data_IF_611934274483
#
_entry.id   IF_611934274483
#
_cell.length_a   1.000
_cell.length_b   1.000
_cell.length_c   1.000
_cell.angle_alpha   90.00
_cell.angle_beta   90.00
_cell.angle_gamma   90.00
#
_symmetry.space_group_name_H-M   'P 1'
#
loop_
_entity.id
_entity.type
_entity.pdbx_description
1 polymer ?
#
# COMPACT_ATOMS: atom_id res chain seq x y z
N UNK A 1 -16.98 -14.43 25.55
CA UNK A 1 -16.02 -15.61 24.56
C UNK A 1 -16.71 -15.12 22.95
N UNK A 2 -18.25 -14.72 22.83
CA UNK A 2 -18.00 -14.52 21.54
C UNK A 2 -17.44 -13.10 21.24
N UNK A 3 -17.14 -12.21 22.31
CA UNK A 3 -17.06 -11.00 22.00
C UNK A 3 -15.03 -10.87 21.83
N UNK A 4 -14.51 -12.02 21.79
CA UNK A 4 -13.23 -12.03 21.12
C UNK A 4 -13.08 -13.05 20.00
N UNK A 5 -13.97 -13.68 19.30
CA UNK A 5 -13.94 -14.41 18.43
C UNK A 5 -13.35 -14.18 17.59
N UNK A 6 -12.93 -12.58 16.68
CA UNK A 6 -12.14 -12.43 15.80
C UNK A 6 -10.57 -12.41 15.78
N UNK A 7 -10.36 -12.25 17.29
CA UNK A 7 -8.44 -12.45 17.52
C UNK A 7 -8.23 -14.05 17.39
N UNK A 8 -9.10 -15.14 17.07
CA UNK A 8 -9.21 -16.48 17.09
C UNK A 8 -8.91 -16.90 15.36
N UNK A 9 -9.29 -15.65 14.52
CA UNK A 9 -9.55 -15.82 12.96
C UNK A 9 -7.74 -16.20 12.62
N UNK A 10 -8.16 -16.83 11.62
CA UNK A 10 -6.07 -17.15 11.01
C UNK A 10 -6.24 -15.93 10.28
N UNK A 11 -5.13 -15.03 9.91
CA UNK A 11 -4.82 -13.85 9.09
C UNK A 11 -3.93 -14.49 8.34
N UNK A 12 -3.86 -13.58 6.99
CA UNK A 12 -2.55 -14.30 6.20
C UNK A 12 -1.40 -12.79 6.95
N UNK A 13 -0.32 -13.87 7.20
CA UNK A 13 0.89 -13.12 7.87
C UNK A 13 1.98 -12.24 6.62
N UNK A 14 1.52 -12.61 5.43
CA UNK A 14 2.21 -11.82 4.33
C UNK A 14 0.86 -12.09 3.34
N UNK A 15 1.20 -10.76 2.55
CA UNK A 15 0.71 -11.01 0.87
C UNK A 15 1.67 -10.98 0.00
N UNK A 16 1.94 -12.08 -1.07
CA UNK A 16 2.65 -12.38 -2.05
C UNK A 16 2.03 -11.67 -3.03
N UNK A 17 2.66 -10.96 -3.47
CA UNK A 17 2.94 -10.15 -5.09
C UNK A 17 3.05 -11.45 -6.24
N UNK A 18 2.66 -11.65 -7.28
CA UNK A 18 3.51 -12.36 -8.64
C UNK A 18 3.27 -11.36 -9.08
N UNK A 19 4.41 -10.39 -10.12
CA UNK A 19 4.62 -9.57 -11.23
C UNK A 19 4.08 -10.60 -12.77
N UNK A 20 3.31 -10.12 -13.25
CA UNK A 20 3.22 -10.75 -14.67
C UNK A 20 3.99 -10.31 -15.93
N UNK A 21 3.81 -10.68 -16.84
CA UNK A 21 4.41 -10.21 -17.84
C UNK A 21 5.24 -8.76 -18.37
N UNK A 22 4.00 -8.01 -18.37
CA UNK A 22 3.67 -6.22 -17.76
C UNK A 22 3.28 -6.13 -15.90
N UNK A 23 4.35 -6.42 -15.75
CA UNK A 23 4.32 -5.33 -14.00
C UNK A 23 3.83 -4.61 -13.76
N UNK A 24 3.71 -3.21 -14.35
CA UNK A 24 3.34 -1.75 -14.24
C UNK A 24 1.65 -1.76 -15.04
N UNK A 25 1.50 -3.16 -14.82
CA UNK A 25 0.15 -3.19 -15.47
C UNK A 25 -0.80 -3.98 -14.86
N UNK A 26 -0.35 -5.09 -14.62
CA UNK A 26 -1.24 -6.71 -14.47
C UNK A 26 0.08 -7.29 -13.44
N UNK A 27 -0.97 -7.01 -11.84
CA UNK A 27 -0.19 -8.16 -10.81
C UNK A 27 -1.50 -9.32 -10.42
N UNK A 28 -0.34 -10.15 -9.74
CA UNK A 28 -1.52 -11.36 -8.96
C UNK A 28 -1.47 -11.09 -7.61
N UNK A 29 -2.11 -10.82 -7.10
CA UNK A 29 -1.72 -10.44 -5.16
C UNK A 29 -3.00 -12.03 -4.64
N UNK A 30 -1.36 -12.32 -3.49
CA UNK A 30 -2.24 -14.17 -2.73
C UNK A 30 -1.70 -13.86 -1.64
N UNK A 31 -3.09 -14.01 -1.25
CA UNK A 31 -3.11 -13.97 0.20
C UNK A 31 -3.68 -15.78 0.55
N UNK A 32 -2.73 -16.27 1.23
CA UNK A 32 -3.04 -17.46 2.05
C UNK A 32 -2.32 -17.19 3.33
N UNK A 33 -2.51 -18.44 4.30
CA UNK A 33 -4.51 -18.71 4.42
C UNK A 33 -5.28 -17.80 4.82
N UNK A 34 -6.75 -18.56 4.52
CA UNK A 34 -7.74 -17.26 4.70
C UNK A 34 -8.34 -18.25 5.15
N UNK A 35 -9.41 -18.16 6.70
CA UNK A 35 -10.27 -19.04 6.79
C UNK A 35 -11.35 -19.52 5.89
N UNK A 36 -11.97 -21.03 5.84
CA UNK A 36 -13.12 -21.03 4.81
C UNK A 36 -13.91 -20.20 4.43
N UNK A 37 -13.95 -19.84 3.17
CA UNK A 37 -15.26 -18.61 2.36
C UNK A 37 -14.75 -17.21 2.86
N UNK A 38 -13.77 -16.96 3.30
CA UNK A 38 -13.33 -15.69 3.11
C UNK A 38 -12.57 -15.32 2.09
N UNK A 39 -11.79 -15.96 0.88
CA UNK A 39 -11.69 -16.12 -0.16
C UNK A 39 -12.04 -15.49 -1.04
N UNK A 40 -13.50 -16.21 -1.14
CA UNK A 40 -14.84 -15.37 -1.79
C UNK A 40 -15.20 -14.27 -1.49
N UNK A 41 -15.93 -14.35 -0.44
CA UNK A 41 -16.40 -12.95 0.47
C UNK A 41 -15.19 -11.76 0.31
N UNK A 42 -14.16 -12.10 0.35
CA UNK A 42 -12.88 -10.80 0.60
C UNK A 42 -12.59 -10.73 -1.10
N UNK A 43 -12.36 -11.16 -2.13
CA UNK A 43 -12.55 -11.36 -3.42
C UNK A 43 -13.47 -10.76 -4.23
N UNK A 44 -14.37 -11.26 -3.97
CA UNK A 44 -15.48 -10.24 -4.17
C UNK A 44 -16.32 -9.02 -4.20
N UNK A 45 -15.74 -9.03 -2.37
CA UNK A 45 -15.82 -7.66 -2.40
C UNK A 45 -14.71 -6.83 -2.88
N UNK A 46 -13.54 -7.02 -3.00
CA UNK A 46 -12.46 -6.05 -3.05
C UNK A 46 -12.36 -6.10 -4.58
N UNK A 47 -12.83 -6.91 -5.65
CA UNK A 47 -13.25 -6.96 -6.96
C UNK A 47 -14.33 -5.59 -7.22
N UNK A 48 -14.92 -5.64 -6.48
CA UNK A 48 -16.52 -4.71 -6.94
C UNK A 48 -15.48 -3.52 -6.71
N UNK A 49 -15.54 -3.58 -5.20
CA UNK A 49 -14.76 -1.93 -5.34
C UNK A 49 -13.75 -1.29 -6.12
N UNK A 50 -12.77 -2.60 -6.91
CA UNK A 50 -11.18 -2.08 -7.43
C UNK A 50 -12.09 -1.30 -8.47
N UNK A 51 -13.74 -1.75 -8.81
CA UNK A 51 -13.66 -1.64 -10.61
C UNK A 51 -14.95 -0.15 -10.54
N UNK A 52 -15.64 0.00 -8.95
CA UNK A 52 -16.52 1.00 -8.79
C UNK A 52 -15.86 2.34 -8.44
N UNK A 53 -14.89 2.19 -7.51
CA UNK A 53 -15.13 3.15 -6.27
C UNK A 53 -13.40 3.91 -6.35
N UNK A 54 -12.93 3.57 -6.97
CA UNK A 54 -11.41 3.91 -7.20
C UNK A 54 -11.31 5.61 -8.15
N UNK A 55 -10.99 6.26 -7.68
CA UNK A 55 -11.08 7.43 -8.39
C UNK A 55 -9.82 7.62 -9.61
N UNK A 56 -10.38 8.27 -10.46
CA UNK A 56 -9.21 8.59 -11.73
C UNK A 56 -9.17 9.52 -12.46
N UNK A 57 -8.60 10.05 -13.69
CA UNK A 57 -8.64 11.12 -14.45
C UNK A 57 -9.24 11.01 -16.07
N UNK A 58 -10.15 11.76 -16.54
CA UNK A 58 -10.38 11.55 -17.69
C UNK A 58 -10.89 12.65 -18.74
N UNK A 59 -10.20 12.70 -19.70
CA UNK A 59 -10.81 13.56 -20.71
C UNK A 59 -12.88 13.82 -20.57
N UNK A 60 -13.13 15.04 -20.04
CA UNK A 60 -14.76 15.01 -19.86
C UNK A 60 -15.54 15.87 -20.60
N UNK A 61 -14.25 16.58 -21.78
CA UNK A 61 -14.89 17.65 -22.80
C UNK A 61 -13.71 17.72 -23.98
N UNK A 62 -14.38 18.68 -24.86
CA UNK A 62 -13.27 18.99 -26.11
C UNK A 62 -13.72 19.76 -27.00
N UNK A 63 -13.09 20.65 -26.95
CA UNK A 63 -13.44 22.09 -28.05
C UNK A 63 -12.27 22.14 -29.20
N UNK A 64 -12.89 21.76 -30.35
CA UNK A 64 -11.95 22.21 -31.85
C UNK A 64 -12.23 23.05 -32.68
N UNK A 65 -11.35 23.66 -32.82
CA UNK A 65 -11.51 24.97 -33.58
C UNK A 65 -12.36 25.03 -35.21
N UNK A 66 -13.37 25.88 -35.35
CA UNK A 66 -14.20 25.44 -36.72
C UNK A 66 -14.94 24.60 -36.24
N UNK A 67 -15.44 23.69 -35.09
CA UNK A 67 -16.58 22.95 -34.97
C UNK A 67 -17.51 23.43 -34.19
N UNK A 68 -18.72 23.01 -34.38
CA UNK A 68 -19.75 23.28 -33.21
C UNK A 68 -20.49 22.51 -32.25
N UNK A 69 -20.23 21.29 -33.26
CA UNK A 69 -21.41 19.83 -32.87
C UNK A 69 -19.87 18.78 -33.53
N UNK A 70 -20.76 17.81 -32.36
CA UNK A 70 -20.10 16.07 -32.58
C UNK A 70 -19.92 15.64 -34.28
N UNK A 71 -21.24 15.80 -34.98
CA UNK A 71 -21.69 15.22 -35.81
C UNK A 71 -20.56 16.16 -37.48
N UNK A 72 -19.66 16.79 -37.25
CA UNK A 72 -19.24 17.55 -37.81
C UNK A 72 -17.87 16.82 -38.71
N UNK A 73 -17.44 17.50 -39.63
CA UNK A 73 -16.23 16.71 -40.71
C UNK A 73 -15.38 17.56 -40.42
N UNK A 74 -13.56 17.81 -40.19
CA UNK A 74 -12.37 18.50 -40.53
C UNK A 74 -11.82 18.84 -41.80
N UNK A 75 -12.08 19.71 -42.43
CA UNK A 75 -11.62 19.88 -43.52
C UNK A 75 -9.87 19.41 -43.14
N UNK A 76 -9.73 18.46 -44.31
CA UNK A 76 -8.27 17.84 -43.83
C UNK A 76 -8.10 16.98 -43.40
N UNK A 77 -8.33 16.18 -42.28
CA UNK A 77 -9.00 14.85 -41.70
C UNK A 77 -9.55 14.16 -42.08
N UNK A 78 -9.07 12.71 -42.07
CA UNK A 78 -9.47 11.79 -42.51
C UNK A 78 -10.63 11.04 -42.12
N UNK A 79 -10.33 10.89 -40.63
CA UNK A 79 -11.52 10.78 -39.51
C UNK A 79 -12.96 11.48 -39.46
N UNK A 80 -13.91 11.39 -39.31
CA UNK A 80 -14.97 11.95 -39.05
C UNK A 80 -14.61 12.28 -36.95
N UNK A 81 -15.64 13.58 -36.64
CA UNK A 81 -15.21 14.17 -35.27
C UNK A 81 -15.62 12.85 -34.02
N UNK A 82 -16.55 11.83 -34.37
CA UNK A 82 -17.35 11.11 -33.77
C UNK A 82 -15.93 10.24 -33.50
N UNK A 83 -15.09 9.89 -34.88
CA UNK A 83 -14.42 9.20 -34.95
C UNK A 83 -12.86 8.95 -33.76
N UNK A 84 -12.73 10.70 -33.97
CA UNK A 84 -11.98 11.16 -33.02
C UNK A 84 -12.53 10.98 -31.74
N UNK A 85 -13.37 11.53 -31.06
CA UNK A 85 -13.99 11.44 -29.82
C UNK A 85 -13.62 9.86 -29.59
N UNK A 86 -14.16 9.08 -30.52
CA UNK A 86 -13.87 7.42 -29.50
C UNK A 86 -12.66 7.02 -29.86
N UNK A 87 -11.55 8.14 -30.32
CA UNK A 87 -9.86 7.46 -29.97
C UNK A 87 -9.63 8.38 -28.55
N UNK A 88 -10.30 9.40 -28.45
CA UNK A 88 -9.89 10.53 -27.63
C UNK A 88 -10.35 9.93 -26.03
N UNK A 89 -11.63 9.09 -25.99
CA UNK A 89 -11.71 8.35 -24.87
C UNK A 89 -10.99 7.01 -24.84
N UNK A 90 -9.92 6.69 -25.73
CA UNK A 90 -8.99 5.66 -25.19
C UNK A 90 -7.62 6.27 -24.30
N UNK A 91 -7.53 7.79 -24.37
CA UNK A 91 -6.29 8.09 -23.59
C UNK A 91 -6.56 8.22 -22.39
N UNK A 92 -5.17 7.55 -21.80
CA UNK A 92 -5.48 7.40 -20.02
C UNK A 92 -4.25 8.50 -19.62
N UNK A 93 -4.94 9.10 -19.14
CA UNK A 93 -4.93 10.17 -18.27
C UNK A 93 -4.60 10.31 -16.84
N UNK A 94 -3.13 10.72 -16.20
CA UNK A 94 -3.26 10.94 -15.16
C UNK A 94 -2.76 12.37 -14.29
N UNK A 95 -3.60 12.79 -13.76
CA UNK A 95 -3.33 13.93 -12.97
C UNK A 95 -3.42 14.13 -11.36
N UNK A 96 -2.21 15.10 -11.06
CA UNK A 96 -2.17 15.23 -9.62
C UNK A 96 -2.51 16.03 -8.87
N UNK A 97 -3.67 17.17 -9.59
CA UNK A 97 -4.35 17.99 -9.37
C UNK A 97 -6.38 17.53 -9.29
N UNK A 98 -6.84 18.34 -7.99
CA UNK A 98 -8.16 18.26 -7.50
C UNK A 98 -8.55 19.48 -8.39
N UNK A 99 -9.76 19.40 -9.55
CA UNK A 99 -10.30 20.20 -10.07
C UNK A 99 -10.06 20.22 -11.76
N UNK A 100 -10.30 20.88 -12.59
CA UNK A 100 -10.55 20.69 -14.34
C UNK A 100 -9.33 21.23 -14.67
N UNK A 101 -8.19 20.47 -15.77
CA UNK A 101 -7.19 21.05 -15.88
C UNK A 101 -7.52 21.20 -18.09
N UNK A 102 -7.08 22.23 -18.16
CA UNK A 102 -7.13 22.41 -19.83
C UNK A 102 -5.57 21.58 -20.60
N UNK A 103 -5.34 21.18 -21.51
CA UNK A 103 -5.02 20.37 -22.20
C UNK A 103 -4.68 20.63 -23.87
N UNK A 104 -3.55 21.25 -24.33
CA UNK A 104 -3.40 21.50 -25.67
C UNK A 104 -2.86 20.41 -26.87
N UNK A 105 -3.53 20.34 -28.28
CA UNK A 105 -3.35 19.68 -29.23
C UNK A 105 -3.07 20.54 -30.06
N UNK A 106 -2.31 20.92 -30.60
CA UNK A 106 -2.06 21.85 -31.77
C UNK A 106 -1.11 20.95 -33.00
N UNK A 107 -1.19 20.98 -34.09
CA UNK A 107 -0.76 19.97 -34.93
C UNK A 107 -1.04 20.40 -36.49
N UNK A 108 0.56 20.38 -37.25
CA UNK A 108 -0.01 20.46 -38.68
C UNK A 108 0.36 19.68 -39.67
N UNK A 109 -0.33 19.27 -40.51
CA UNK A 109 -0.16 17.96 -41.46
C UNK A 109 0.49 18.16 -42.44
N UNK A 110 1.20 17.26 -43.01
CA UNK A 110 0.82 15.75 -42.75
C UNK A 110 1.40 15.27 -41.67
N UNK A 111 0.47 14.73 -40.71
CA UNK A 111 0.92 13.98 -39.47
C UNK A 111 -0.15 12.72 -39.65
N UNK A 112 0.12 11.50 -38.81
CA UNK A 112 -0.27 10.76 -37.76
C UNK A 112 -0.62 11.41 -35.95
N UNK A 113 -1.57 12.09 -35.79
CA UNK A 113 -1.60 12.66 -34.64
C UNK A 113 -1.78 11.30 -33.50
N UNK A 114 -1.09 11.16 -32.92
CA UNK A 114 -0.78 10.59 -31.26
C UNK A 114 -0.97 10.98 -30.20
N UNK A 115 -1.42 10.46 -28.77
CA UNK A 115 -1.35 11.38 -27.64
C UNK A 115 -0.15 11.75 -27.08
N UNK A 116 0.95 11.68 -27.85
CA UNK A 116 1.72 11.72 -26.84
C UNK A 116 2.81 13.14 -28.12
N UNK A 117 1.69 13.46 -28.38
CA UNK A 117 1.87 15.17 -29.56
C UNK A 117 0.99 16.44 -28.59
N UNK A 118 -0.08 15.86 -27.55
CA UNK A 118 -0.65 16.88 -26.82
C UNK A 118 0.29 17.49 -25.67
N UNK A 119 -0.05 18.76 -25.72
CA UNK A 119 1.08 19.29 -24.68
C UNK A 119 -0.48 19.78 -23.55
N UNK A 120 0.75 18.33 -22.40
CA UNK A 120 0.07 18.80 -20.96
C UNK A 120 0.91 19.06 -19.94
N UNK A 121 -0.05 20.26 -19.10
CA UNK A 121 1.14 20.96 -17.95
C UNK A 121 1.60 20.15 -16.98
N UNK A 122 2.95 20.20 -15.88
CA UNK A 122 3.37 19.16 -15.34
C UNK A 122 2.34 18.44 -14.38
N UNK A 123 1.01 18.82 -13.93
CA UNK A 123 -0.24 17.78 -13.04
C UNK A 123 -0.43 17.16 -13.79
N UNK A 124 -0.51 17.15 -15.40
CA UNK A 124 -1.06 16.14 -16.46
C UNK A 124 -0.40 15.08 -17.08
N UNK A 125 -0.69 13.97 -16.51
CA UNK A 125 0.31 12.87 -17.53
C UNK A 125 0.06 12.19 -18.31
N UNK A 126 0.13 11.89 -19.55
CA UNK A 126 -0.32 10.57 -20.48
C UNK A 126 0.74 9.45 -20.19
N UNK A 127 0.00 8.42 -20.32
CA UNK A 127 0.18 6.91 -19.99
C UNK A 127 0.36 6.20 -21.52
N UNK A 128 -0.44 6.57 -22.47
CA UNK A 128 -0.30 5.71 -23.73
C UNK A 128 0.29 6.68 -24.87
N UNK A 129 1.34 6.74 -24.65
CA UNK A 129 1.71 8.14 -25.69
C UNK A 129 1.37 7.76 -27.73
N UNK A 130 1.49 6.45 -27.13
CA UNK A 130 1.47 5.92 -28.88
C UNK A 130 0.44 6.09 -29.65
N UNK A 131 -1.19 5.99 -28.18
CA UNK A 131 -2.14 6.23 -28.90
C UNK A 131 -2.32 7.13 -29.76
N UNK A 132 -3.27 6.37 -31.22
CA UNK A 132 -3.69 7.22 -32.54
C UNK A 132 -4.75 7.91 -32.28
N UNK A 133 -4.97 9.10 -32.61
CA UNK A 133 -6.18 9.91 -32.60
C UNK A 133 -7.05 10.43 -33.66
N UNK A 134 -6.15 10.54 -35.01
CA UNK A 134 -6.23 11.18 -35.99
C UNK A 134 -5.49 11.44 -36.79
N UNK A 135 -5.70 11.24 -38.70
CA UNK A 135 -4.84 11.56 -39.77
C UNK A 135 -4.86 12.53 -40.36
N UNK A 136 -4.07 13.44 -40.25
CA UNK A 136 -4.34 15.23 -41.10
C UNK A 136 -3.37 14.82 -42.53
N UNK A 137 -4.08 15.53 -43.33
CA UNK A 137 -3.87 15.70 -45.07
C UNK A 137 -2.91 16.69 -45.08
N UNK A 138 -1.59 16.86 -46.03
CA UNK A 138 -0.95 17.92 -46.47
C UNK A 138 -1.62 18.96 -46.06
N UNK A 139 -1.30 20.09 -45.48
CA UNK A 139 -1.72 21.32 -45.15
C UNK A 139 -2.97 21.59 -43.99
N UNK A 140 -3.74 20.23 -43.83
CA UNK A 140 -4.24 20.13 -42.29
C UNK A 140 -3.95 21.69 -41.39
N UNK A 141 -4.57 21.61 -40.56
CA UNK A 141 -4.06 22.10 -39.10
C UNK A 141 -5.74 21.74 -38.64
N UNK A 142 -5.15 21.24 -37.20
CA UNK A 142 -5.70 20.94 -36.21
C UNK A 142 -5.46 21.57 -34.58
N UNK A 143 -6.35 22.20 -34.73
CA UNK A 143 -6.26 22.37 -33.02
C UNK A 143 -7.05 22.06 -31.96
N UNK A 144 -7.18 21.49 -30.60
CA UNK A 144 -7.95 21.00 -30.26
C UNK A 144 -8.02 21.36 -28.51
N UNK A 145 -8.41 21.53 -28.06
CA UNK A 145 -8.67 21.73 -26.43
C UNK A 145 -9.62 20.79 -25.67
N UNK A 146 -8.96 20.23 -25.09
CA UNK A 146 -9.18 18.79 -24.15
C UNK A 146 -9.28 19.56 -22.71
N UNK A 147 -10.30 19.31 -22.06
CA UNK A 147 -11.07 19.08 -20.20
C UNK A 147 -10.45 18.07 -20.01
N UNK A 148 -9.77 17.92 -18.65
CA UNK A 148 -9.57 16.41 -18.00
C UNK A 148 -9.75 17.26 -17.02
N UNK A 149 -10.77 16.13 -15.86
CA UNK A 149 -11.19 15.90 -14.99
C UNK A 149 -11.17 14.70 -14.05
N UNK A 150 -11.67 14.76 -12.69
CA UNK A 150 -11.12 13.68 -11.71
C UNK A 150 -12.18 13.16 -11.67
N UNK A 151 -12.43 11.85 -11.28
CA UNK A 151 -14.26 11.52 -10.90
C UNK A 151 -14.20 9.98 -10.42
N UNK A 152 -15.04 9.09 -10.48
CA UNK A 152 -15.10 7.70 -10.51
C UNK A 152 -16.07 6.75 -11.14
N UNK A 153 -15.90 5.78 -11.64
CA UNK A 153 -16.52 5.12 -12.08
C UNK A 153 -17.12 5.67 -13.85
N UNK A 154 -17.87 5.49 -14.49
CA UNK A 154 -18.75 5.57 -15.75
C UNK A 154 -19.43 7.45 -15.67
N UNK A 155 -19.26 8.26 -16.37
CA UNK A 155 -20.12 9.50 -16.18
C UNK A 155 -20.30 9.78 -17.72
N UNK A 156 -21.78 9.76 -18.26
CA UNK A 156 -22.00 9.95 -19.51
C UNK A 156 -22.03 11.46 -20.15
N UNK A 157 -22.17 11.81 -21.36
CA UNK A 157 -22.02 13.47 -21.46
C UNK A 157 -23.04 14.00 -21.49
N UNK A 158 -24.26 13.47 -20.57
CA UNK A 158 -25.63 13.73 -20.18
C UNK A 158 -25.32 14.79 -19.21
N UNK A 159 -24.47 13.92 -18.17
CA UNK A 159 -24.05 14.44 -16.67
C UNK A 159 -22.85 15.85 -17.00
N UNK A 160 -22.30 15.15 -17.93
CA UNK A 160 -20.89 16.25 -18.09
C UNK A 160 -21.44 16.80 -18.81
N UNK A 161 -22.67 17.50 -19.23
CA UNK A 161 -23.03 18.94 -19.76
C UNK A 161 -23.62 19.67 -18.45
N UNK A 162 -22.53 20.78 -18.28
CA UNK A 162 -22.85 21.97 -17.29
C UNK A 162 -23.72 22.83 -17.90
N UNK A 163 -24.70 24.16 -17.12
CA UNK A 163 -25.36 24.26 -18.02
C UNK A 163 -25.21 25.39 -18.62
N UNK A 164 -23.67 26.19 -17.94
CA UNK A 164 -22.92 27.37 -18.60
C UNK A 164 -21.95 27.01 -19.44
N UNK A 165 -22.16 25.39 -20.13
CA UNK A 165 -20.99 25.41 -21.02
C UNK A 165 -20.91 26.35 -22.14
N UNK A 166 -19.14 26.75 -22.99
CA UNK A 166 -19.40 27.92 -24.14
C UNK A 166 -19.77 26.79 -25.03
N UNK A 167 -20.46 27.83 -26.23
CA UNK A 167 -20.65 27.12 -27.67
C UNK A 167 -19.16 26.86 -28.21
N UNK A 168 -19.34 25.33 -28.78
CA UNK A 168 -18.60 24.83 -29.54
C UNK A 168 -17.57 23.54 -28.38
N UNK A 169 -17.89 23.68 -27.23
CA UNK A 169 -17.58 22.70 -26.33
C UNK A 169 -17.99 21.38 -26.42
N UNK A 170 -18.24 20.47 -26.94
CA UNK A 170 -18.67 19.06 -26.92
C UNK A 170 -18.42 18.25 -25.70
N UNK A 171 -19.27 17.86 -25.19
CA UNK A 171 -19.07 16.72 -23.86
C UNK A 171 -18.88 15.34 -24.21
N UNK A 172 -17.88 14.71 -23.72
CA UNK A 172 -18.03 13.26 -24.15
C UNK A 172 -18.43 12.56 -22.74
N UNK A 173 -18.64 11.39 -22.87
CA UNK A 173 -18.24 10.17 -21.69
C UNK A 173 -17.18 9.99 -21.42
N UNK A 174 -17.02 9.87 -20.10
CA UNK A 174 -15.49 9.82 -19.34
C UNK A 174 -15.74 8.29 -18.51
N UNK A 175 -14.69 7.66 -18.56
CA UNK A 175 -14.41 6.69 -18.08
C UNK A 175 -13.08 6.92 -17.19
N UNK A 176 -13.68 6.80 -15.43
CA UNK A 176 -12.34 7.57 -14.37
C UNK A 176 -11.75 6.16 -14.11
N UNK A 177 -12.11 5.20 -13.94
CA UNK A 177 -12.03 3.80 -13.52
C UNK A 177 -10.45 3.95 -13.96
N UNK A 178 -9.30 3.51 -13.01
CA UNK A 178 -8.25 3.26 -13.51
C UNK A 178 -7.94 1.81 -13.69
N UNK A 179 -8.45 0.95 -13.09
CA UNK A 179 -8.76 -0.47 -13.29
C UNK A 179 -9.57 -0.88 -14.29
N UNK A 180 -8.94 -1.77 -15.26
CA UNK A 180 -9.39 -2.40 -16.63
C UNK A 180 -9.93 -3.37 -16.39
N UNK A 181 -9.51 -4.75 -15.33
CA UNK A 181 -10.14 -5.92 -15.01
C UNK A 181 -9.71 -6.47 -13.95
N UNK A 182 -10.65 -7.22 -13.02
CA UNK A 182 -10.21 -7.46 -12.29
C UNK A 182 -10.70 -9.02 -12.36
N UNK A 183 -9.75 -10.22 -11.98
CA UNK A 183 -10.10 -11.53 -11.94
C UNK A 183 -9.63 -12.11 -10.05
N UNK A 184 -10.44 -13.07 -10.04
CA UNK A 184 -9.95 -13.78 -8.78
C UNK A 184 -10.26 -15.24 -8.78
N UNK A 185 -9.45 -16.10 -7.79
CA UNK A 185 -9.21 -17.58 -7.68
C UNK A 185 -9.49 -17.84 -6.51
N UNK A 186 -10.37 -18.44 -5.59
CA UNK A 186 -10.01 -19.13 -4.67
C UNK A 186 -9.38 -20.92 -4.90
N UNK A 187 -8.50 -21.12 -4.25
CA UNK A 187 -8.13 -22.46 -3.91
C UNK A 187 -7.71 -23.04 -2.69
N UNK A 188 -7.51 -24.33 -2.71
CA UNK A 188 -7.89 -24.78 -0.65
C UNK A 188 -6.03 -24.47 -0.46
N UNK A 189 -5.92 -23.85 0.74
CA UNK A 189 -4.47 -23.88 1.22
C UNK A 189 -4.62 -24.76 2.44
N UNK A 190 -3.18 -24.70 2.47
CA UNK A 190 -2.50 -26.31 4.20
C UNK A 190 -1.98 -25.02 4.88
N UNK A 191 -2.45 -25.62 6.35
CA UNK A 191 -1.83 -24.86 7.36
C UNK A 191 -1.44 -26.15 8.26
N UNK A 192 -0.12 -26.91 8.48
CA UNK A 192 0.23 -28.04 9.07
C UNK A 192 -0.74 -29.45 8.42
N UNK A 193 -1.71 -30.00 9.00
CA UNK A 193 -2.38 -31.05 9.17
C UNK A 193 -4.02 -30.43 8.36
N UNK A 194 -4.28 -29.70 8.46
CA UNK A 194 -5.45 -28.92 8.09
C UNK A 194 -4.96 -28.41 6.33
N UNK A 195 -6.37 -28.62 5.49
CA UNK A 195 -6.32 -28.83 4.02
C UNK A 195 -7.58 -27.58 3.25
N UNK A 196 -8.13 -26.96 4.61
CA UNK A 196 -9.55 -26.44 4.38
C UNK A 196 -9.56 -24.79 4.25
N UNK A 197 -8.52 -24.55 4.31
CA UNK A 197 -7.93 -22.84 4.12
C UNK A 197 -8.24 -23.03 2.75
N UNK A 198 -8.26 -21.19 2.22
CA UNK A 198 -8.68 -20.77 1.25
C UNK A 198 -7.56 -20.17 0.99
N UNK A 199 -7.21 -19.91 -0.22
CA UNK A 199 -5.97 -19.26 -0.88
C UNK A 199 -6.58 -18.34 -1.53
N UNK A 200 -6.69 -16.94 -1.49
CA UNK A 200 -7.00 -15.72 -2.64
C UNK A 200 -6.07 -15.77 -3.58
N UNK A 201 -6.18 -15.90 -4.91
CA UNK A 201 -5.45 -14.78 -5.93
C UNK A 201 -6.11 -14.25 -6.75
N UNK A 202 -5.85 -13.04 -6.24
CA UNK A 202 -6.65 -11.73 -7.07
C UNK A 202 -5.56 -10.91 -7.81
N UNK A 203 -6.18 -11.00 -9.79
CA UNK A 203 -5.57 -10.53 -10.64
C UNK A 203 -5.89 -9.42 -11.41
N UNK A 204 -5.33 -8.32 -10.57
CA UNK A 204 -5.75 -6.77 -11.51
C UNK A 204 -4.68 -5.87 -12.51
N UNK A 205 -5.52 -5.62 -13.10
CA UNK A 205 -5.09 -5.03 -14.57
C UNK A 205 -5.38 -3.55 -14.39
N UNK A 206 -4.55 -2.85 -13.96
CA UNK A 206 -4.68 -1.48 -14.17
C UNK A 206 -4.15 -0.80 -16.20
N UNK A 207 -4.77 0.65 -15.89
CA UNK A 207 -4.33 1.44 -16.50
C UNK A 207 -2.83 1.74 -17.35
N UNK A 208 -2.01 1.75 -16.04
CA UNK A 208 -0.61 2.62 -15.56
C UNK A 208 -1.01 3.89 -14.95
N UNK A 209 -2.38 4.51 -14.76
CA UNK A 209 -1.84 5.47 -13.32
C UNK A 209 -2.23 5.18 -12.31
N UNK A 210 -2.12 4.40 -11.91
CA UNK A 210 -2.12 3.50 -10.71
C UNK A 210 -1.76 2.03 -10.64
N UNK A 211 -0.01 1.98 -9.70
CA UNK A 211 -0.13 0.44 -9.40
C UNK A 211 -0.93 -0.55 -9.39
N UNK A 212 -1.18 -1.73 -9.95
CA UNK A 212 -1.94 -2.83 -9.53
C UNK A 212 -2.06 -3.01 -7.97
N UNK A 213 -1.20 -2.78 -6.85
CA UNK A 213 -0.62 -2.99 -5.51
C UNK A 213 -1.58 -1.97 -5.02
N UNK A 214 -1.23 -0.89 -5.30
CA UNK A 214 -1.57 0.20 -4.70
C UNK A 214 -3.15 0.64 -5.10
N UNK A 215 -3.85 0.12 -6.13
CA UNK A 215 -5.07 -0.26 -6.24
C UNK A 215 -6.13 -1.17 -5.03
N UNK A 216 -5.23 -2.36 -5.05
CA UNK A 216 -5.66 -3.04 -4.09
C UNK A 216 -5.50 -2.77 -2.93
N UNK A 217 -4.86 -2.10 -2.27
CA UNK A 217 -4.00 -0.99 -1.04
C UNK A 217 -5.37 -0.06 -0.72
N UNK A 218 -5.78 0.72 -1.56
CA UNK A 218 -7.01 1.57 -1.73
C UNK A 218 -8.44 1.09 -1.74
N UNK A 219 -8.64 0.45 -2.45
CA UNK A 219 -9.83 -0.74 -2.63
C UNK A 219 -9.73 -1.36 -0.74
N UNK A 220 -8.51 -1.97 -0.59
CA UNK A 220 -9.02 -2.50 0.89
C UNK A 220 -9.22 -1.50 2.21
N UNK A 221 -9.00 -0.16 1.81
CA UNK A 221 -9.03 1.13 2.86
C UNK A 221 -9.75 1.49 2.77
N UNK A 222 -10.76 1.59 1.49
CA UNK A 222 -11.92 2.27 1.28
C UNK A 222 -13.18 1.11 1.91
N UNK A 223 -13.13 -0.42 1.91
CA UNK A 223 -13.71 -1.44 2.40
C UNK A 223 -13.86 -1.28 3.89
N UNK A 224 -12.72 -0.83 4.21
CA UNK A 224 -12.56 -0.97 6.11
C UNK A 224 -12.99 0.33 6.55
N UNK A 225 -12.98 1.56 6.01
CA UNK A 225 -13.67 2.90 6.70
C UNK A 225 -15.19 2.59 6.42
N UNK A 226 -15.76 1.62 5.31
CA UNK A 226 -17.25 2.01 5.01
C UNK A 226 -17.62 0.64 5.95
N UNK A 227 -16.91 -0.40 6.80
CA UNK A 227 -17.21 -1.44 7.79
C UNK A 227 -16.81 -0.93 9.03
N UNK A 228 -16.07 -0.03 9.05
CA UNK A 228 -16.17 0.29 10.89
C UNK A 228 -17.36 1.36 11.00
N UNK A 229 -18.44 2.24 10.70
CA UNK A 229 -19.43 2.11 10.75
C UNK A 229 -20.68 1.14 11.14
N UNK A 230 -20.31 -0.25 10.86
CA UNK A 230 -21.12 -1.25 11.25
C UNK A 230 -20.48 -1.70 12.90
N UNK A 231 -19.28 -1.00 13.27
CA UNK A 231 -18.60 -1.47 14.58
C UNK A 231 -19.23 -0.58 15.48
N UNK A 232 -20.09 -1.29 16.70
CA UNK A 232 -21.13 -0.30 17.90
C UNK A 232 -20.87 -0.38 18.88
N UNK A 233 -19.24 -1.27 19.17
CA UNK A 233 -18.86 -1.39 20.08
C UNK A 233 -17.09 -0.69 20.36
N UNK A 234 -17.02 -0.50 21.61
CA UNK A 234 -15.31 0.20 21.78
C UNK A 234 -14.40 -0.87 21.98
N UNK A 235 -13.60 -0.79 21.06
CA UNK A 235 -12.43 -1.60 20.59
C UNK A 235 -12.13 -1.69 22.23
N UNK A 236 -11.77 -2.56 23.22
CA UNK A 236 -10.50 -2.21 24.75
C UNK A 236 -9.48 -1.28 23.38
N UNK A 237 -9.22 -0.59 23.87
CA UNK A 237 -7.60 -0.19 23.20
C UNK A 237 -6.81 -0.99 24.26
N UNK A 238 -5.87 -1.66 23.34
CA UNK A 238 -5.00 -2.64 23.23
C UNK A 238 -3.93 -1.30 24.08
N UNK A 239 -4.07 -1.14 25.25
CA UNK A 239 -3.20 -0.03 26.02
C UNK A 239 -1.76 -0.32 25.46
N UNK A 240 -1.05 0.61 24.55
CA UNK A 240 -0.03 0.37 23.23
C UNK A 240 1.05 0.07 23.90
N UNK A 241 1.48 -1.30 23.67
CA UNK A 241 2.77 -2.10 24.72
C UNK A 241 3.82 -1.25 25.14
N UNK A 242 3.79 0.31 23.41
CA UNK A 242 4.83 1.21 23.63
C UNK A 242 4.46 2.36 24.46
N UNK A 243 3.77 2.87 25.11
CA UNK A 243 3.35 3.39 26.36
C UNK A 243 4.24 2.96 27.70
N UNK A 244 3.62 1.41 27.79
CA UNK A 244 4.03 0.91 29.66
C UNK A 244 5.75 0.59 28.96
N UNK A 245 6.21 0.29 28.02
CA UNK A 245 7.78 0.95 27.76
C UNK A 245 8.42 2.11 28.22
N UNK A 246 7.89 3.00 27.38
CA UNK A 246 8.29 4.24 27.88
C UNK A 246 8.21 4.47 29.31
N UNK A 247 7.72 4.35 29.99
CA UNK A 247 7.21 4.97 31.53
C UNK A 247 8.08 4.00 32.43
N UNK A 248 8.91 2.64 32.26
CA UNK A 248 10.14 2.30 32.76
C UNK A 248 11.20 2.90 33.22
N UNK A 249 11.32 2.93 33.98
CA UNK A 249 12.33 4.08 35.02
C UNK A 249 13.86 3.30 35.27
N UNK A 250 13.48 2.33 34.16
CA UNK A 250 15.21 2.09 33.70
C UNK A 250 15.17 1.49 32.32
N UNK A 251 16.41 1.39 31.75
CA UNK A 251 17.00 0.61 30.13
C UNK A 251 15.71 -0.30 30.02
N UNK A 252 15.48 -0.48 28.65
CA UNK A 252 14.91 -1.71 28.52
C UNK A 252 15.92 -2.91 28.27
N UNK A 253 17.00 -2.58 27.74
CA UNK A 253 17.90 -3.42 27.93
C UNK A 253 18.08 -4.55 28.99
N UNK A 254 17.97 -3.96 30.38
CA UNK A 254 17.97 -4.89 31.38
C UNK A 254 17.23 -6.10 31.59
N UNK A 255 15.84 -5.67 30.88
CA UNK A 255 14.69 -6.92 31.27
C UNK A 255 15.26 -8.39 30.09
N UNK A 256 16.09 -7.76 29.33
CA UNK A 256 16.91 -8.78 28.27
C UNK A 256 17.63 -10.07 28.66
N UNK A 257 17.35 -11.43 28.19
CA UNK A 257 17.91 -12.59 29.33
C UNK A 257 19.29 -12.95 28.85
N UNK A 258 20.68 -13.07 30.02
CA UNK A 258 21.41 -13.39 29.24
C UNK A 258 22.17 -14.21 28.67
N UNK A 259 21.21 -15.00 27.96
CA UNK A 259 21.53 -16.49 27.10
C UNK A 259 21.26 -15.60 26.12
N UNK A 260 20.89 -14.48 25.62
CA UNK A 260 20.90 -13.58 24.52
C UNK A 260 21.90 -13.19 23.96
N UNK A 261 22.70 -12.79 25.05
CA UNK A 261 24.12 -12.40 24.48
C UNK A 261 24.81 -13.63 24.16
N UNK A 262 25.99 -12.93 23.31
CA UNK A 262 26.99 -13.68 22.16
C UNK A 262 27.89 -13.69 22.84
N UNK A 263 27.94 -14.33 23.89
CA UNK A 263 29.17 -14.88 25.00
C UNK A 263 29.57 -16.26 24.75
N UNK A 264 30.40 -16.24 25.34
CA UNK A 264 31.16 -17.81 24.99
C UNK A 264 30.42 -18.59 26.05
N UNK A 265 30.58 -20.16 25.16
CA UNK A 265 29.77 -21.31 26.29
C UNK A 265 30.07 -20.97 27.92
N UNK A 266 31.45 -20.78 27.95
CA UNK A 266 32.14 -20.88 29.31
C UNK A 266 31.59 -19.65 30.12
N UNK A 267 31.47 -18.69 29.32
CA UNK A 267 31.15 -17.34 29.95
C UNK A 267 29.04 -17.03 30.45
N UNK A 268 28.53 -18.06 29.85
CA UNK A 268 26.99 -18.20 29.84
C UNK A 268 26.79 -19.16 31.02
N UNK A 269 27.67 -20.36 31.52
CA UNK A 269 27.49 -21.27 32.09
C UNK A 269 28.10 -20.97 33.70
N UNK A 270 29.08 -19.87 33.67
CA UNK A 270 29.26 -19.68 34.84
C UNK A 270 27.94 -18.53 35.47
N UNK A 271 27.15 -17.90 34.30
CA UNK A 271 26.62 -16.83 35.15
C UNK A 271 25.34 -17.55 35.06
N UNK A 272 24.80 -18.64 34.28
CA UNK A 272 23.55 -19.90 34.96
C UNK A 272 24.10 -20.14 36.14
N UNK A 273 24.70 -20.79 36.66
CA UNK A 273 25.20 -21.45 37.78
C UNK A 273 25.04 -20.28 39.09
N UNK A 274 25.46 -18.64 38.74
CA UNK A 274 25.29 -18.13 39.83
C UNK A 274 23.98 -17.69 40.10
N UNK A 275 23.09 -17.87 39.39
CA UNK A 275 21.35 -17.84 39.08
C UNK A 275 20.90 -16.28 38.75
N UNK A 276 22.08 -15.47 37.55
CA UNK A 276 21.80 -14.88 37.10
C UNK A 276 21.08 -14.93 35.46
N UNK A 277 19.75 -14.29 35.79
CA UNK A 277 19.10 -14.40 34.68
C UNK A 277 19.01 -13.49 33.55
N UNK A 278 18.79 -12.29 34.02
CA UNK A 278 18.16 -10.74 33.54
C UNK A 278 19.97 -10.33 33.10
N UNK A 279 19.82 -9.02 32.11
CA UNK A 279 21.44 -8.32 32.25
C UNK A 279 20.82 -7.62 33.25
N UNK A 280 19.60 -7.20 33.60
CA UNK A 280 19.28 -6.25 35.30
C UNK A 280 19.98 -6.52 36.54
N UNK A 281 20.39 -8.32 36.34
CA UNK A 281 21.15 -8.62 37.60
C UNK A 281 22.65 -9.17 37.35
N UNK A 282 22.45 -8.95 36.40
CA UNK A 282 24.15 -8.70 36.06
C UNK A 282 24.95 -7.49 36.09
N UNK A 283 24.51 -6.32 35.86
CA UNK A 283 24.12 -4.71 35.90
C UNK A 283 24.69 -4.54 37.30
N UNK A 284 23.85 -4.90 38.01
CA UNK A 284 23.88 -4.70 39.72
C UNK A 284 25.44 -5.82 40.35
N UNK A 285 25.83 -6.53 39.64
CA UNK A 285 27.29 -7.06 40.43
C UNK A 285 28.71 -6.22 39.95
N UNK A 286 29.21 -6.14 41.43
CA UNK A 286 30.73 -5.14 41.00
C UNK A 286 31.42 -6.22 40.24
N UNK A 287 32.40 -5.59 39.86
CA UNK A 287 33.60 -6.48 39.07
C UNK A 287 34.57 -7.39 39.65
N UNK A 288 33.95 -6.63 41.22
CA UNK A 288 35.20 -7.80 42.29
C UNK A 288 34.29 -8.87 42.46
N UNK A 289 32.86 -8.67 42.49
CA UNK A 289 32.22 -9.96 43.17
C UNK A 289 31.84 -11.36 41.50
N UNK A 290 32.14 -10.52 41.05
CA UNK A 290 32.18 -11.51 39.57
C UNK A 290 33.49 -12.26 39.46
N UNK A 291 34.47 -11.76 39.59
CA UNK A 291 35.61 -12.46 39.74
C UNK A 291 35.95 -13.91 41.23
N UNK A 292 34.82 -13.18 41.82
CA UNK A 292 34.90 -14.56 43.26
C UNK A 292 33.99 -15.71 42.70
N UNK A 293 33.10 -15.47 41.43
CA UNK A 293 32.29 -16.66 40.51
C UNK A 293 33.11 -17.70 40.71
N UNK A 294 33.19 -19.03 41.31
CA UNK A 294 33.92 -20.27 40.37
C UNK A 294 34.36 -20.60 38.96
N UNK A 295 35.41 -20.81 38.42
CA UNK A 295 35.29 -21.00 37.23
C UNK A 295 35.00 -19.25 36.29
N UNK A 296 35.09 -18.27 36.85
CA UNK A 296 34.96 -16.75 35.74
C UNK A 296 36.45 -15.93 36.02
N UNK A 297 36.43 -15.92 34.96
CA UNK A 297 38.00 -15.03 34.29
C UNK A 297 38.00 -13.95 33.65
N UNK A 298 39.01 -13.44 34.15
CA UNK A 298 39.24 -12.05 33.41
C UNK A 298 38.90 -11.88 32.42
N UNK A 299 39.16 -12.45 31.45
CA UNK A 299 38.71 -12.87 29.91
C UNK A 299 37.46 -13.28 29.98
N UNK A 300 36.40 -13.65 30.33
CA UNK A 300 35.09 -13.97 30.81
C UNK A 300 34.14 -12.36 31.08
N UNK A 301 35.27 -11.47 31.81
CA UNK A 301 34.45 -10.57 32.42
C UNK A 301 34.75 -9.50 31.55
N UNK A 302 36.24 -9.47 31.04
CA UNK A 302 36.22 -8.02 29.60
C UNK A 302 35.26 -8.92 28.71
N UNK A 303 34.79 -9.67 28.41
CA UNK A 303 33.94 -9.93 27.32
C UNK A 303 32.53 -9.40 27.60
N UNK A 304 31.87 -9.74 28.79
CA UNK A 304 30.99 -9.17 29.03
C UNK A 304 30.81 -7.64 29.18
N UNK A 305 32.19 -7.23 29.53
CA UNK A 305 32.14 -5.77 29.70
C UNK A 305 31.83 -4.87 28.29
N UNK A 306 32.61 -5.63 27.34
CA UNK A 306 32.46 -4.77 26.01
C UNK A 306 30.85 -5.59 25.28
N UNK A 307 30.61 -6.72 25.47
CA UNK A 307 28.79 -6.58 25.52
C UNK A 307 27.66 -5.54 25.99
N UNK A 308 28.18 -5.36 27.07
CA UNK A 308 27.69 -4.60 27.99
C UNK A 308 27.61 -2.91 27.81
N UNK A 309 29.21 -2.24 27.22
CA UNK A 309 29.38 -1.39 26.93
C UNK A 309 28.34 -0.98 25.11
N UNK A 310 28.29 -1.61 24.81
CA UNK A 310 27.62 -1.96 23.32
C UNK A 310 26.31 -1.46 23.31
N UNK A 311 25.25 -1.98 24.61
CA UNK A 311 24.86 -1.43 25.06
C UNK A 311 24.27 -0.19 26.19
N UNK A 312 25.23 0.83 25.94
CA UNK A 312 25.56 1.86 27.19
C UNK A 312 25.17 1.63 28.34
N UNK A 313 25.66 -0.30 29.06
CA UNK A 313 25.45 -0.39 30.31
C UNK A 313 26.64 -1.01 31.00
N UNK A 314 26.73 -0.51 32.02
CA UNK A 314 28.26 -1.08 33.11
C UNK A 314 28.15 -1.77 33.74
N UNK A 315 29.18 -2.69 34.34
CA UNK A 315 29.19 -3.26 35.60
C UNK A 315 28.95 -2.59 36.84
N UNK A 316 28.07 -3.08 37.68
CA UNK A 316 28.12 -2.13 39.25
C UNK A 316 27.13 -0.99 39.24
N UNK A 317 26.12 -0.70 38.33
CA UNK A 317 25.27 0.09 38.23
C UNK A 317 24.35 -0.16 39.28
N UNK A 318 23.79 0.73 39.76
CA UNK A 318 22.62 0.83 40.69
C UNK A 318 21.20 0.98 40.10
N UNK A 319 20.47 0.09 39.46
CA UNK A 319 18.96 0.13 38.91
C UNK A 319 18.07 0.13 40.39
N UNK A 320 17.66 1.35 40.53
CA UNK A 320 16.46 1.60 41.21
C UNK A 320 14.83 0.59 40.70
N UNK A 321 14.36 0.03 42.41
CA UNK A 321 13.39 -0.99 41.66
C UNK A 321 13.67 -2.53 41.10
N UNK A 322 14.94 -2.98 41.14
CA UNK A 322 15.37 -4.09 40.50
C UNK A 322 15.09 -5.27 41.35
N UNK A 323 15.03 -6.34 41.04
CA UNK A 323 13.78 -6.70 39.84
C UNK A 323 12.70 -6.03 39.99
N UNK A 324 11.91 -6.28 39.16
CA UNK A 324 10.31 -5.38 39.60
C UNK A 324 9.46 -6.63 39.38
N UNK A 325 8.65 -6.51 40.49
CA UNK A 325 7.36 -7.67 40.87
C UNK A 325 7.00 -8.39 39.41
N UNK A 326 6.67 -7.98 38.28
CA UNK A 326 5.87 -8.09 37.34
C UNK A 326 6.98 -8.37 36.09
N UNK A 327 8.24 -9.00 36.70
CA UNK A 327 9.49 -9.25 35.56
C UNK A 327 9.25 -10.23 34.57
N UNK A 328 8.50 -11.60 34.83
CA UNK A 328 7.82 -12.47 33.87
C UNK A 328 7.03 -12.24 33.03
N UNK A 329 5.80 -10.93 33.26
CA UNK A 329 5.24 -10.61 31.99
C UNK A 329 5.57 -9.19 31.69
N UNK A 330 6.35 -8.57 31.98
CA UNK A 330 6.78 -7.49 31.00
C UNK A 330 7.98 -8.01 30.00
N UNK A 331 8.55 -9.32 30.87
CA UNK A 331 9.48 -10.19 29.61
C UNK A 331 8.95 -10.88 28.51
N UNK A 332 8.04 -10.99 28.77
CA UNK A 332 7.06 -11.86 27.94
C UNK A 332 6.26 -11.18 26.83
N UNK A 333 6.31 -10.26 27.48
CA UNK A 333 5.31 -8.74 26.67
C UNK A 333 6.74 -8.52 25.28
N UNK A 334 7.73 -8.09 25.71
CA UNK A 334 9.02 -8.18 24.69
C UNK A 334 9.23 -9.27 23.89
N UNK A 335 9.06 -10.72 24.19
CA UNK A 335 9.29 -11.81 23.69
C UNK A 335 8.38 -12.11 22.43
N UNK A 336 7.07 -11.83 22.51
CA UNK A 336 6.11 -11.74 22.30
C UNK A 336 5.30 -10.55 21.61
N UNK A 337 6.23 -9.98 20.80
CA UNK A 337 5.58 -8.57 19.70
C UNK A 337 5.12 -9.62 18.34
N UNK A 338 3.53 -9.49 18.54
CA UNK A 338 2.90 -9.99 18.16
C UNK A 338 2.93 -11.32 17.32
#
# INVERSE_FOLDING_TARGET
MIEKNWKEIIKPSKLEVRNEKNPEYTSSIIAEPLERGYGVTIGNALRRILLSSLQGSAITSIQVQGVLHEFSSIPGVREDLTDIILNVKGIKVKMDFDGAKKIQLNVDGPATVTAGMIECPPEVEIMNLDHEICTLDQGAKLNIEFTVENGKGYVSSAVNRKEDIPIGVIPIDAIFSPVVQVSYNVDNARVGQQTDYDKLSLTVTTDGSVAPEDAVAFSARIMQDQLNNFINFEEPEEEEVQEVLEDLPFNKNLLRKVDELELSVRSANCLKNDNIVYIGDLVQRSEPEMLRTPNFGRKSLNEIREVLKVMGLELGMDVENWPPENIEELVKRIEEPF
#
